data_IF_159154980141
#
_entry.id   IF_159154980141
#
_cell.length_a   1.000
_cell.length_b   1.000
_cell.length_c   1.000
_cell.angle_alpha   90.00
_cell.angle_beta   90.00
_cell.angle_gamma   90.00
#
_symmetry.space_group_name_H-M   'P 1'
#
loop_
_entity.id
_entity.type
_entity.pdbx_description
1 polymer ?
#
# COMPACT_ATOMS: atom_id res chain seq x y z
N UNK A 1 -27.94 -77.54 16.24
CA UNK A 1 -27.31 -76.63 14.94
C UNK A 1 -27.99 -74.97 15.26
N UNK A 2 -26.48 -74.35 15.80
CA UNK A 2 -26.69 -72.93 15.96
C UNK A 2 -26.14 -72.25 15.05
N UNK A 3 -26.89 -71.48 14.78
CA UNK A 3 -26.36 -70.45 12.95
C UNK A 3 -25.81 -69.41 13.76
N UNK A 4 -24.45 -68.64 13.89
CA UNK A 4 -24.14 -67.57 14.27
C UNK A 4 -24.25 -66.64 13.26
N UNK A 5 -24.91 -65.43 13.57
CA UNK A 5 -25.17 -64.43 12.65
C UNK A 5 -24.05 -63.07 13.18
N UNK A 6 -23.23 -62.88 12.33
CA UNK A 6 -22.22 -62.12 11.82
C UNK A 6 -22.09 -60.95 11.22
N UNK A 7 -22.24 -59.94 12.36
CA UNK A 7 -23.06 -58.26 11.62
C UNK A 7 -21.76 -57.71 11.29
N UNK A 8 -21.83 -57.21 10.08
CA UNK A 8 -20.78 -56.83 9.53
C UNK A 8 -21.14 -55.06 9.93
N UNK A 9 -20.80 -54.30 10.79
CA UNK A 9 -20.84 -52.54 11.19
C UNK A 9 -20.35 -51.95 9.71
N UNK A 10 -20.50 -51.40 9.05
CA UNK A 10 -20.37 -50.54 7.95
C UNK A 10 -20.05 -49.33 8.09
N UNK A 11 -18.77 -48.80 8.82
CA UNK A 11 -18.30 -47.52 9.35
C UNK A 11 -18.13 -46.54 8.16
N UNK A 12 -19.16 -45.74 8.03
CA UNK A 12 -19.35 -44.65 6.90
C UNK A 12 -18.41 -43.05 7.54
N UNK A 13 -17.31 -43.23 6.89
CA UNK A 13 -16.27 -42.24 6.86
C UNK A 13 -17.05 -41.44 6.52
N UNK A 14 -17.29 -39.96 7.19
CA UNK A 14 -18.17 -38.76 6.79
C UNK A 14 -16.79 -38.06 6.58
N UNK A 15 -16.48 -37.63 5.49
CA UNK A 15 -15.36 -36.60 5.18
C UNK A 15 -15.95 -35.57 4.95
N UNK A 16 -15.99 -34.78 6.15
CA UNK A 16 -15.66 -33.02 6.33
C UNK A 16 -15.05 -32.47 5.06
N UNK A 17 -15.49 -32.88 3.80
CA UNK A 17 -15.14 -32.03 2.72
C UNK A 17 -15.26 -30.40 3.18
N UNK A 18 -13.74 -29.76 3.28
CA UNK A 18 -14.29 -27.82 3.35
C UNK A 18 -14.92 -27.70 1.91
N UNK A 19 -16.16 -26.72 2.24
CA UNK A 19 -17.18 -26.67 1.43
C UNK A 19 -16.58 -25.13 1.06
N UNK A 20 -16.16 -25.02 -0.37
CA UNK A 20 -16.05 -24.05 -0.66
C UNK A 20 -16.55 -22.91 -1.03
N UNK A 21 -16.27 -21.76 -0.04
CA UNK A 21 -17.25 -20.48 -0.54
C UNK A 21 -18.03 -20.66 -1.85
N UNK A 22 -19.30 -20.10 -1.53
CA UNK A 22 -20.24 -20.02 -2.70
C UNK A 22 -20.30 -18.52 -2.80
N UNK A 23 -19.59 -17.76 -2.14
CA UNK A 23 -20.05 -16.30 -2.15
C UNK A 23 -18.02 -15.33 -1.46
N UNK A 24 -17.55 -14.77 -1.80
CA UNK A 24 -16.45 -14.12 -1.30
C UNK A 24 -16.88 -12.77 -1.12
N UNK A 25 -17.02 -12.16 0.80
CA UNK A 25 -17.10 -11.17 1.22
C UNK A 25 -16.21 -10.81 1.76
N UNK A 26 -15.73 -9.50 0.83
CA UNK A 26 -14.44 -8.66 1.82
C UNK A 26 -14.61 -7.20 2.34
N UNK A 27 -14.28 -7.12 4.19
CA UNK A 27 -14.51 -6.28 4.52
C UNK A 27 -13.39 -4.99 3.71
N UNK A 28 -14.10 -4.30 3.12
CA UNK A 28 -12.89 -3.02 2.86
C UNK A 28 -12.90 -1.70 3.87
N UNK A 29 -11.68 -1.48 4.86
CA UNK A 29 -12.16 -0.52 5.93
C UNK A 29 -10.70 0.40 5.23
N UNK A 30 -11.17 1.50 5.18
CA UNK A 30 -10.01 2.98 4.40
C UNK A 30 -10.82 3.86 5.46
N UNK A 31 -9.77 4.91 5.26
CA UNK A 31 -10.09 6.34 5.51
C UNK A 31 -10.88 7.02 4.24
N UNK A 32 -11.75 7.15 3.83
CA UNK A 32 -13.28 7.15 3.30
C UNK A 32 -12.96 8.85 2.91
N UNK A 33 -12.81 10.16 4.33
CA UNK A 33 -13.51 10.93 4.51
C UNK A 33 -12.34 12.13 5.32
N UNK A 34 -12.48 12.99 5.31
CA UNK A 34 -11.59 13.92 5.63
C UNK A 34 -10.32 14.60 4.99
N UNK A 35 -9.34 15.32 5.69
CA UNK A 35 -8.14 15.87 4.76
C UNK A 35 -7.68 14.69 4.19
N UNK A 36 -7.30 13.48 4.65
CA UNK A 36 -6.79 12.12 3.74
C UNK A 36 -7.59 11.45 3.23
N UNK A 37 -9.08 11.42 3.17
CA UNK A 37 -9.62 10.65 2.20
C UNK A 37 -9.53 10.71 1.13
N UNK A 38 -9.19 11.16 0.32
CA UNK A 38 -8.88 11.02 -1.19
C UNK A 38 -8.02 9.68 -1.52
N UNK A 39 -7.10 9.73 -0.50
CA UNK A 39 -6.01 8.40 -0.48
C UNK A 39 -6.88 7.06 -0.72
N UNK A 40 -8.12 6.92 0.64
CA UNK A 40 -8.26 5.75 0.63
C UNK A 40 -9.93 5.99 -0.60
N UNK A 41 -10.18 6.96 -1.14
CA UNK A 41 -11.01 6.99 -2.26
C UNK A 41 -10.23 6.37 -3.30
N UNK A 42 -8.93 6.84 -3.90
CA UNK A 42 -7.93 6.74 -4.56
C UNK A 42 -8.02 4.64 -4.93
N UNK A 43 -7.98 4.39 -3.39
CA UNK A 43 -7.65 2.86 -3.43
C UNK A 43 -8.82 1.81 -3.55
N UNK A 44 -9.77 2.62 -3.00
CA UNK A 44 -11.13 2.02 -3.51
C UNK A 44 -11.74 1.99 -5.20
N UNK A 45 -11.62 3.18 -5.37
CA UNK A 45 -11.98 2.85 -6.36
C UNK A 45 -10.84 2.27 -7.32
N UNK A 46 -9.28 1.98 -7.57
CA UNK A 46 -8.63 1.12 -8.05
C UNK A 46 -9.68 -0.75 -7.70
N UNK A 47 -9.75 -0.63 -6.41
CA UNK A 47 -9.88 -2.43 -6.47
C UNK A 47 -11.36 -2.24 -7.27
N UNK A 48 -12.42 -1.46 -6.69
CA UNK A 48 -13.43 -1.59 -7.68
C UNK A 48 -13.69 -1.46 -8.85
N UNK A 49 -12.73 -0.69 -9.70
CA UNK A 49 -12.18 -1.50 -11.28
C UNK A 49 -11.54 -2.61 -11.28
N UNK A 50 -11.43 -3.45 -10.45
CA UNK A 50 -10.38 -4.90 -10.71
C UNK A 50 -11.53 -5.79 -10.66
N UNK A 51 -12.66 -5.50 -9.24
CA UNK A 51 -13.97 -6.09 -9.19
C UNK A 51 -14.61 -6.37 -10.35
N UNK A 52 -15.34 -4.70 -10.97
CA UNK A 52 -15.77 -4.54 -12.26
C UNK A 52 -15.05 -5.82 -13.14
N UNK A 53 -13.87 -5.36 -13.59
CA UNK A 53 -13.38 -5.86 -14.53
C UNK A 53 -13.37 -7.58 -14.83
N UNK A 54 -13.53 -7.92 -13.55
CA UNK A 54 -13.85 -9.60 -12.80
C UNK A 54 -15.37 -9.84 -13.13
N UNK A 55 -16.20 -8.98 -13.44
CA UNK A 55 -17.53 -9.70 -13.56
C UNK A 55 -18.01 -9.70 -12.67
N UNK A 56 -17.69 -8.35 -11.45
CA UNK A 56 -18.02 -8.78 -10.18
C UNK A 56 -17.73 -10.35 -9.42
N UNK A 57 -16.91 -11.04 -9.90
CA UNK A 57 -17.03 -12.21 -9.27
C UNK A 57 -15.07 -12.26 -9.37
N UNK A 58 -14.12 -12.29 -7.96
CA UNK A 58 -13.14 -12.24 -7.44
C UNK A 58 -12.75 -13.91 -7.85
N UNK A 59 -11.63 -14.78 -8.29
CA UNK A 59 -11.58 -15.92 -8.20
C UNK A 59 -12.43 -16.73 -8.86
N UNK A 60 -13.53 -16.16 -9.35
CA UNK A 60 -15.05 -17.04 -10.11
C UNK A 60 -15.99 -16.48 -9.14
N UNK A 61 -15.91 -16.20 -7.96
CA UNK A 61 -17.14 -16.30 -6.71
C UNK A 61 -17.65 -14.78 -6.88
N UNK A 62 -19.10 -14.92 -6.82
CA UNK A 62 -19.77 -13.69 -6.63
C UNK A 62 -19.12 -12.60 -5.14
N UNK A 63 -18.79 -12.04 -5.50
CA UNK A 63 -17.98 -10.87 -5.05
C UNK A 63 -18.90 -9.54 -3.96
N UNK A 64 -18.83 -9.84 -2.71
CA UNK A 64 -19.66 -8.41 -1.46
C UNK A 64 -18.62 -7.70 -1.61
N UNK A 65 -18.12 -6.48 -1.34
CA UNK A 65 -17.50 -5.91 -0.84
C UNK A 65 -18.15 -4.57 -0.06
N UNK A 66 -18.14 -4.77 1.46
CA UNK A 66 -18.26 -4.05 2.73
C UNK A 66 -17.36 -2.92 2.63
N UNK A 67 -18.09 -1.47 2.75
CA UNK A 67 -17.01 -0.42 2.87
C UNK A 67 -17.37 0.07 4.65
N UNK A 68 -16.05 0.50 4.95
CA UNK A 68 -15.83 0.94 6.46
C UNK A 68 -14.96 2.19 6.29
N UNK A 69 -15.61 3.20 6.34
CA UNK A 69 -14.84 4.56 6.56
C UNK A 69 -14.26 4.85 8.38
N UNK A 70 -12.97 4.39 8.31
CA UNK A 70 -12.07 4.59 9.72
C UNK A 70 -11.70 6.26 10.04
N UNK A 71 -12.22 6.89 9.14
CA UNK A 71 -12.14 8.88 9.56
C UNK A 71 -10.85 9.06 9.70
N UNK A 72 -9.47 7.75 9.75
CA UNK A 72 -7.86 8.18 10.06
C UNK A 72 -8.55 7.96 12.00
N UNK A 73 -9.04 7.37 12.75
CA UNK A 73 -9.63 7.23 13.64
C UNK A 73 -9.20 5.69 14.40
N UNK A 74 -7.94 5.47 14.97
CA UNK A 74 -7.76 3.87 15.12
C UNK A 74 -8.76 3.72 15.85
N UNK A 75 -9.19 4.20 17.15
CA UNK A 75 -10.76 3.33 17.71
C UNK A 75 -11.55 3.16 16.72
N UNK A 76 -12.19 3.87 16.19
CA UNK A 76 -13.41 3.84 15.25
C UNK A 76 -12.88 2.84 14.49
N UNK A 77 -11.73 2.71 13.39
CA UNK A 77 -11.19 1.54 12.63
C UNK A 77 -11.09 0.17 13.32
N UNK A 78 -10.69 0.11 14.77
CA UNK A 78 -10.97 -1.18 15.82
C UNK A 78 -12.52 -1.49 15.75
N UNK A 79 -13.25 -0.59 16.29
CA UNK A 79 -14.74 -0.92 16.17
C UNK A 79 -15.41 -1.43 14.93
N UNK A 80 -15.04 -0.97 13.76
CA UNK A 80 -15.51 -1.32 12.25
C UNK A 80 -14.41 -2.62 12.18
N UNK A 81 -13.71 -2.96 12.12
CA UNK A 81 -13.07 -4.24 12.49
C UNK A 81 -13.93 -5.44 12.79
N UNK A 82 -13.92 -5.01 14.20
CA UNK A 82 -14.94 -6.20 14.88
C UNK A 82 -16.12 -6.26 14.30
N UNK A 83 -17.16 -4.98 13.94
CA UNK A 83 -17.94 -5.18 13.03
C UNK A 83 -18.18 -6.25 11.59
N UNK A 84 -17.16 -5.68 10.97
CA UNK A 84 -16.80 -6.46 9.99
C UNK A 84 -16.64 -7.87 9.92
N UNK A 85 -15.72 -8.30 10.91
CA UNK A 85 -15.61 -9.82 11.11
C UNK A 85 -16.40 -10.38 11.82
N UNK A 86 -17.33 -10.00 12.85
CA UNK A 86 -18.26 -10.67 13.61
C UNK A 86 -19.47 -10.44 13.18
N UNK A 87 -20.13 -9.60 13.27
CA UNK A 87 -21.37 -9.07 12.53
C UNK A 87 -21.55 -9.24 10.94
N UNK A 88 -20.93 -8.85 10.37
CA UNK A 88 -20.80 -8.75 8.69
C UNK A 88 -20.26 -10.27 8.16
N UNK A 89 -19.18 -10.96 8.95
CA UNK A 89 -18.72 -12.09 8.30
C UNK A 89 -18.01 -11.67 7.30
N UNK A 90 -17.05 -10.88 6.97
CA UNK A 90 -16.37 -10.90 5.93
C UNK A 90 -15.00 -12.17 6.16
N UNK A 91 -14.90 -12.83 4.59
CA UNK A 91 -14.13 -13.37 4.82
C UNK A 91 -12.45 -13.30 4.16
N UNK A 92 -12.40 -11.77 3.99
CA UNK A 92 -11.12 -11.17 3.87
C UNK A 92 -10.78 -9.80 4.07
N UNK A 93 -9.90 -9.30 4.31
CA UNK A 93 -9.97 -8.03 4.29
C UNK A 93 -8.81 -6.90 4.03
N UNK A 94 -9.54 -5.97 3.84
CA UNK A 94 -8.53 -5.05 2.90
C UNK A 94 -8.37 -3.51 3.47
N UNK A 95 -8.09 -2.51 2.82
CA UNK A 95 -7.99 -1.57 2.44
C UNK A 95 -7.47 -0.50 3.55
N UNK A 96 -6.56 -0.49 4.56
CA UNK A 96 -6.69 0.12 5.50
C UNK A 96 -5.16 1.17 5.16
N UNK A 97 -5.38 2.54 5.35
CA UNK A 97 -4.56 3.55 4.31
C UNK A 97 -3.22 3.99 5.64
N UNK A 98 -3.55 4.39 6.61
CA UNK A 98 -3.00 4.66 8.06
C UNK A 98 -2.34 3.30 8.79
N UNK A 99 -0.80 3.75 8.97
CA UNK A 99 -0.05 2.82 10.21
C UNK A 99 -0.40 2.55 11.59
N UNK A 100 -1.32 4.03 12.12
CA UNK A 100 -1.78 4.00 13.01
C UNK A 100 -3.24 3.18 13.09
N UNK A 101 -4.09 3.15 12.13
CA UNK A 101 -4.99 2.84 12.39
C UNK A 101 -4.77 1.02 12.02
N UNK A 102 -3.60 0.67 11.20
CA UNK A 102 -3.21 -0.64 11.01
C UNK A 102 -3.22 -1.60 12.27
N UNK A 103 -1.61 -0.46 13.04
CA UNK A 103 -1.59 -1.38 14.17
C UNK A 103 -2.97 -1.18 14.55
N UNK A 104 -4.36 -0.45 14.93
CA UNK A 104 -5.12 -0.59 16.12
C UNK A 104 -6.18 -1.62 15.76
N UNK A 105 -6.30 -2.36 14.39
CA UNK A 105 -6.97 -3.33 14.05
C UNK A 105 -6.36 -4.37 13.60
N UNK A 106 -5.08 -4.31 13.87
CA UNK A 106 -4.39 -5.95 13.41
C UNK A 106 -4.22 -7.05 14.14
N UNK A 107 -4.58 -6.35 15.58
CA UNK A 107 -4.90 -7.77 16.40
C UNK A 107 -5.91 -8.28 16.20
N UNK A 108 -7.15 -7.55 15.89
CA UNK A 108 -8.66 -7.87 15.95
C UNK A 108 -8.73 -9.06 14.96
N UNK A 109 -7.97 -8.84 13.37
CA UNK A 109 -7.87 -9.53 12.48
C UNK A 109 -6.72 -10.82 12.56
N UNK A 110 -5.90 -10.76 12.89
CA UNK A 110 -5.20 -11.92 13.39
C UNK A 110 -5.77 -12.81 14.55
N UNK A 111 -6.30 -12.29 15.59
CA UNK A 111 -7.10 -13.38 16.04
C UNK A 111 -8.64 -14.28 15.56
N UNK A 112 -9.01 -13.53 14.71
CA UNK A 112 -9.98 -14.00 13.68
C UNK A 112 -9.95 -15.32 12.88
N UNK A 113 -8.58 -14.98 12.66
CA UNK A 113 -7.75 -15.84 11.67
C UNK A 113 -7.90 -15.43 9.97
N UNK A 114 -8.64 -14.37 10.04
CA UNK A 114 -9.31 -14.16 8.71
C UNK A 114 -7.71 -13.24 7.78
N UNK A 115 -7.81 -13.24 6.85
CA UNK A 115 -6.47 -13.00 5.99
C UNK A 115 -6.59 -11.20 5.35
N UNK A 116 -5.59 -10.69 5.85
CA UNK A 116 -5.59 -9.70 5.42
C UNK A 116 -4.53 -9.27 4.54
N UNK A 117 -5.15 -8.41 3.01
CA UNK A 117 -4.01 -8.11 2.22
C UNK A 117 -4.23 -6.42 2.57
N UNK A 118 -3.04 -5.88 2.42
CA UNK A 118 -2.53 -5.12 2.26
C UNK A 118 -2.10 -3.82 1.29
N UNK A 119 -3.44 -3.40 0.67
CA UNK A 119 -2.87 -2.35 -0.11
C UNK A 119 -2.10 -1.03 0.19
N UNK A 120 -2.28 -0.39 1.05
CA UNK A 120 -1.04 0.52 1.68
C UNK A 120 -0.17 0.44 2.93
N UNK A 121 -0.96 0.28 4.10
CA UNK A 121 -0.15 0.34 5.53
C UNK A 121 0.45 -1.22 6.07
N UNK A 122 1.51 -1.17 5.87
CA UNK A 122 1.99 -2.54 6.17
C UNK A 122 3.79 -2.10 7.09
N UNK A 123 3.38 -1.57 8.16
CA UNK A 123 4.34 -1.33 9.23
C UNK A 123 5.28 -2.14 9.45
N UNK A 124 6.46 -2.03 9.76
CA UNK A 124 7.42 -3.05 10.08
C UNK A 124 7.43 -3.65 11.22
N UNK A 125 6.31 -2.80 12.46
CA UNK A 125 6.25 -4.03 13.38
C UNK A 125 5.63 -5.22 13.10
N UNK A 126 5.03 -5.10 12.05
CA UNK A 126 3.74 -6.16 11.40
C UNK A 126 5.17 -7.05 10.55
N UNK A 127 5.87 -6.10 9.68
CA UNK A 127 6.33 -7.18 8.89
C UNK A 127 7.52 -7.89 9.68
N UNK A 128 8.53 -7.36 10.46
CA UNK A 128 9.53 -8.01 11.34
C UNK A 128 8.97 -9.26 12.48
N UNK A 129 9.12 -8.73 13.42
CA UNK A 129 9.41 -9.49 14.51
C UNK A 129 7.75 -10.04 15.05
N UNK A 130 7.01 -9.34 14.65
CA UNK A 130 5.24 -9.44 14.14
C UNK A 130 4.32 -10.15 13.28
N UNK A 131 5.51 -10.17 12.33
CA UNK A 131 5.05 -11.33 11.22
C UNK A 131 4.04 -12.32 11.44
N UNK A 132 3.12 -12.62 10.35
CA UNK A 132 1.65 -13.49 10.72
C UNK A 132 1.58 -13.94 9.62
N UNK A 133 1.24 -15.51 8.93
CA UNK A 133 0.46 -16.04 7.91
C UNK A 133 -0.75 -15.74 7.77
N UNK A 134 -1.38 -14.34 8.12
CA UNK A 134 -2.41 -14.04 7.73
C UNK A 134 -2.31 -12.90 7.47
N UNK A 135 -1.05 -11.90 7.17
CA UNK A 135 -0.96 -10.69 6.49
C UNK A 135 -0.09 -11.06 5.24
N UNK A 136 -0.83 -9.75 4.46
CA UNK A 136 -0.12 -10.02 3.09
C UNK A 136 0.26 -8.51 2.48
N UNK A 137 0.90 -7.80 2.17
CA UNK A 137 1.45 -6.73 1.41
C UNK A 137 1.40 -6.97 0.02
N UNK A 138 0.05 -6.14 -0.68
CA UNK A 138 0.43 -6.04 -1.81
C UNK A 138 1.06 -4.96 -2.81
N UNK A 139 1.34 -4.17 -2.10
CA UNK A 139 1.82 -2.93 -2.28
C UNK A 139 3.49 -3.02 -1.68
N UNK A 140 3.64 -2.57 -0.48
CA UNK A 140 5.24 -2.42 -0.71
C UNK A 140 5.37 -2.36 1.28
N UNK A 141 6.92 -2.96 1.73
CA UNK A 141 6.72 -2.60 3.30
C UNK A 141 7.83 -1.37 3.44
N UNK A 142 7.03 -0.37 4.42
CA UNK A 142 6.33 0.84 5.08
C UNK A 142 7.83 1.69 4.29
N UNK A 143 8.95 0.89 4.93
CA UNK A 143 10.48 1.62 4.66
C UNK A 143 11.18 1.67 3.23
N UNK A 144 10.48 0.94 2.05
CA UNK A 144 11.11 0.68 1.23
C UNK A 144 11.30 2.30 -0.56
N UNK A 145 9.88 2.85 -0.15
CA UNK A 145 10.30 3.36 -1.12
C UNK A 145 11.28 4.87 -0.36
N UNK A 146 11.23 4.98 0.81
CA UNK A 146 11.72 5.62 1.90
C UNK A 146 13.73 5.36 1.75
N UNK A 147 13.92 4.27 1.60
CA UNK A 147 15.04 3.16 1.42
C UNK A 147 15.66 3.78 -0.37
N UNK A 148 14.50 4.04 -0.99
CA UNK A 148 14.62 4.52 -2.39
C UNK A 148 15.02 5.85 -2.55
N UNK A 149 14.36 6.88 -1.94
CA UNK A 149 14.91 8.34 -1.71
C UNK A 149 15.94 8.07 -0.93
N UNK A 150 16.72 7.61 -0.38
CA UNK A 150 17.90 8.03 0.35
C UNK A 150 18.77 7.33 -0.32
N UNK A 151 18.36 6.25 -1.19
CA UNK A 151 19.71 6.13 -2.27
C UNK A 151 19.33 7.18 -3.44
N UNK A 152 18.67 7.56 -4.04
CA UNK A 152 18.38 8.38 -4.25
C UNK A 152 19.00 10.60 -4.29
N UNK A 153 18.98 10.32 -2.94
CA UNK A 153 19.61 11.75 -2.55
C UNK A 153 21.43 11.47 -2.58
N UNK A 154 21.58 10.46 -2.41
CA UNK A 154 23.24 9.62 -2.86
C UNK A 154 23.62 9.90 -4.00
N UNK A 155 22.71 9.37 -5.05
CA UNK A 155 22.74 9.32 -6.49
C UNK A 155 23.11 10.88 -6.89
N UNK A 156 22.30 11.50 -6.38
CA UNK A 156 22.39 13.25 -6.81
C UNK A 156 23.55 13.90 -6.13
N UNK A 157 24.38 13.40 -4.96
CA UNK A 157 25.41 13.88 -4.58
C UNK A 157 25.40 15.05 -3.51
N UNK A 158 23.96 14.78 -2.85
CA UNK A 158 23.32 15.74 -2.12
C UNK A 158 23.85 15.11 -0.71
N UNK A 159 24.58 16.35 0.17
CA UNK A 159 25.59 15.88 1.27
C UNK A 159 24.96 16.53 2.39
N UNK A 160 23.68 17.41 2.34
CA UNK A 160 23.18 17.71 4.12
C UNK A 160 21.56 17.77 3.66
N UNK A 161 21.04 16.80 4.36
CA UNK A 161 19.65 16.33 4.05
C UNK A 161 18.74 16.74 5.28
N UNK A 162 17.45 18.08 5.09
CA UNK A 162 16.87 17.82 6.42
C UNK A 162 15.06 17.26 6.15
N UNK A 163 15.38 16.62 7.14
CA UNK A 163 14.29 15.34 7.02
C UNK A 163 12.82 16.27 7.89
N UNK A 164 11.46 15.25 7.33
CA UNK A 164 10.27 15.97 8.20
C UNK A 164 9.28 15.08 7.55
N UNK A 165 8.83 14.67 8.91
CA UNK A 165 7.73 13.20 8.45
C UNK A 165 6.38 13.56 9.72
N UNK A 166 5.56 13.04 9.96
CA UNK A 166 4.29 13.26 10.58
C UNK A 166 4.98 12.12 12.10
N UNK A 167 4.56 12.32 12.86
CA UNK A 167 4.43 12.45 14.36
C UNK A 167 3.89 10.33 14.35
N UNK A 168 3.84 9.46 13.16
CA UNK A 168 3.03 8.61 13.86
C UNK A 168 4.00 7.31 13.10
N UNK A 169 3.55 5.85 13.45
CA UNK A 169 4.23 4.89 13.13
C UNK A 169 4.88 5.16 11.77
N UNK A 170 4.06 5.14 10.34
CA UNK A 170 4.89 5.28 9.03
C UNK A 170 5.74 6.46 9.16
N UNK A 171 5.68 7.44 9.50
CA UNK A 171 6.25 8.57 9.79
C UNK A 171 7.86 8.31 9.86
N UNK A 172 7.96 7.49 11.51
CA UNK A 172 8.91 7.06 11.97
C UNK A 172 9.52 6.26 10.79
N UNK A 173 8.81 5.06 10.89
CA UNK A 173 9.67 4.06 9.70
C UNK A 173 10.13 5.09 8.07
N UNK A 174 9.30 6.04 8.12
CA UNK A 174 9.68 6.75 6.70
C UNK A 174 11.32 7.14 6.75
N UNK A 175 11.35 8.33 7.90
CA UNK A 175 12.87 8.66 8.10
C UNK A 175 13.69 7.10 8.49
N UNK A 176 13.67 6.66 9.07
CA UNK A 176 14.35 5.18 9.42
C UNK A 176 14.80 4.53 8.01
N UNK A 177 13.88 4.41 7.06
CA UNK A 177 14.14 3.99 5.78
C UNK A 177 15.30 5.05 5.17
N UNK A 178 14.31 6.52 4.62
CA UNK A 178 15.40 7.06 4.06
C UNK A 178 16.81 7.17 5.13
N UNK A 179 17.45 6.87 6.09
CA UNK A 179 18.33 7.19 7.41
C UNK A 179 19.23 5.80 6.26
N UNK A 180 18.67 4.58 6.28
CA UNK A 180 19.43 3.31 5.84
C UNK A 180 20.13 3.39 5.17
N UNK A 181 19.57 3.85 3.81
CA UNK A 181 20.51 4.10 2.83
C UNK A 181 21.02 5.42 2.46
N UNK A 182 20.77 6.36 3.17
CA UNK A 182 21.66 7.31 2.91
C UNK A 182 23.10 8.32 3.57
N UNK A 183 23.44 8.50 2.58
CA UNK A 183 25.31 8.20 3.46
C UNK A 183 25.49 9.43 3.69
N UNK A 184 24.93 10.57 3.23
CA UNK A 184 25.36 11.87 3.29
C UNK A 184 24.80 12.73 5.29
N UNK A 185 24.80 13.76 5.91
CA UNK A 185 24.80 14.32 7.13
C UNK A 185 23.15 14.88 6.78
N UNK A 186 22.35 14.02 7.92
CA UNK A 186 21.39 15.00 8.66
C UNK A 186 21.50 15.93 9.39
N UNK A 187 20.77 16.94 8.61
CA UNK A 187 20.76 18.43 9.51
C UNK A 187 20.09 18.68 10.42
N UNK A 188 19.15 18.38 10.08
CA UNK A 188 17.83 17.76 10.99
C UNK A 188 16.63 17.02 10.94
N UNK A 189 15.95 16.08 12.00
CA UNK A 189 14.92 14.98 11.90
C UNK A 189 13.76 15.67 12.50
N UNK A 190 12.58 16.23 11.91
CA UNK A 190 11.52 16.29 12.31
C UNK A 190 10.57 16.07 12.34
N UNK A 191 9.57 15.71 13.47
CA UNK A 191 8.06 15.17 13.22
C UNK A 191 7.28 16.47 13.72
N UNK A 192 6.52 16.33 12.12
CA UNK A 192 5.11 17.40 12.43
C UNK A 192 4.28 16.74 13.39
N UNK A 193 3.00 17.42 13.61
CA UNK A 193 1.74 16.53 14.07
C UNK A 193 1.25 15.89 12.94
N UNK A 194 0.60 14.78 13.49
CA UNK A 194 -0.43 14.13 12.17
C UNK A 194 -1.67 14.83 11.89
N UNK A 195 -1.87 15.32 10.82
CA UNK A 195 -2.97 16.42 10.43
C UNK A 195 -2.84 17.52 10.43
N UNK A 196 -1.39 17.96 10.24
CA UNK A 196 -1.02 19.45 10.52
C UNK A 196 -0.67 20.34 9.10
N UNK A 197 -1.74 21.34 9.02
CA UNK A 197 -2.24 22.30 7.81
C UNK A 197 -0.81 23.54 7.51
N UNK A 198 0.06 23.73 8.53
CA UNK A 198 0.64 25.04 9.05
C UNK A 198 2.10 24.67 8.95
N UNK A 199 2.82 24.86 8.21
CA UNK A 199 4.51 24.46 8.51
C UNK A 199 5.17 25.70 8.36
N UNK A 200 4.95 27.21 8.94
CA UNK A 200 5.56 28.25 8.84
C UNK A 200 6.95 28.48 9.50
N UNK A 201 6.50 27.31 11.05
CA UNK A 201 7.80 27.23 11.90
C UNK A 201 8.78 26.20 11.15
N UNK A 202 8.25 24.97 10.36
CA UNK A 202 9.19 24.11 10.28
C UNK A 202 10.23 24.63 8.41
N UNK A 203 9.63 26.03 7.68
CA UNK A 203 10.01 26.37 6.80
C UNK A 203 11.24 27.12 7.16
N UNK A 204 10.58 27.96 8.02
CA UNK A 204 11.61 29.28 8.84
C UNK A 204 12.64 28.44 9.41
N UNK A 205 12.48 26.86 10.21
CA UNK A 205 14.08 25.60 10.16
C UNK A 205 14.81 25.59 9.15
N UNK A 206 14.35 24.78 8.38
CA UNK A 206 14.64 24.31 6.99
C UNK A 206 15.38 26.01 6.20
N UNK A 207 14.67 26.99 5.98
CA UNK A 207 15.70 28.00 6.01
C UNK A 207 16.66 28.39 6.44
N UNK A 208 16.62 28.06 7.49
CA UNK A 208 17.88 28.74 8.94
C UNK A 208 19.02 26.97 8.40
N UNK A 209 18.71 26.19 8.45
CA UNK A 209 19.48 25.31 8.18
C UNK A 209 20.55 24.89 7.03
N UNK A 210 20.02 25.62 5.85
CA UNK A 210 20.62 25.57 4.39
C UNK A 210 20.89 24.50 3.68
N UNK A 211 20.02 23.25 3.94
CA UNK A 211 19.86 21.93 3.34
C UNK A 211 20.76 22.03 1.92
N UNK A 212 21.19 21.16 1.50
CA UNK A 212 21.19 20.73 -0.37
C UNK A 212 20.23 20.26 -0.67
N UNK A 213 19.37 18.82 0.10
CA UNK A 213 17.94 18.80 -0.06
C UNK A 213 17.16 18.27 1.45
N UNK A 214 15.60 18.50 0.73
CA UNK A 214 15.16 18.47 1.52
C UNK A 214 14.00 16.79 1.42
N UNK A 215 13.67 15.87 2.48
CA UNK A 215 13.02 15.07 2.13
C UNK A 215 12.27 15.10 2.67
N UNK A 216 10.78 14.83 2.44
CA UNK A 216 9.17 15.07 2.98
C UNK A 216 8.39 14.08 2.71
N UNK A 217 7.77 13.52 3.81
CA UNK A 217 7.15 12.19 3.63
C UNK A 217 5.93 13.07 4.47
N UNK A 218 4.83 13.48 3.51
CA UNK A 218 3.62 14.32 3.96
C UNK A 218 2.78 13.91 3.49
N UNK A 219 1.47 12.93 3.56
CA UNK A 219 0.89 12.72 2.56
C UNK A 219 -0.85 13.13 2.87
N UNK A 220 -1.48 12.88 1.73
CA UNK A 220 -2.28 13.65 1.36
C UNK A 220 -2.82 14.93 1.86
N UNK A 221 -3.71 15.45 2.53
CA UNK A 221 -3.14 17.38 2.85
C UNK A 221 -2.05 18.05 3.49
N UNK A 222 -1.68 16.75 4.38
CA UNK A 222 -0.58 17.61 4.73
C UNK A 222 0.55 18.01 3.68
N UNK A 223 1.25 16.89 3.17
CA UNK A 223 1.90 17.31 1.73
C UNK A 223 1.53 18.16 0.82
N UNK A 224 0.36 18.23 0.61
CA UNK A 224 -0.46 19.49 -0.43
C UNK A 224 -0.12 20.94 -0.02
N UNK A 225 -0.65 21.31 1.77
CA UNK A 225 -0.30 22.55 2.45
C UNK A 225 1.18 22.77 2.29
N UNK A 226 1.98 21.39 2.51
CA UNK A 226 3.39 21.63 2.57
C UNK A 226 3.63 22.32 1.25
N UNK A 227 3.20 21.52 0.51
CA UNK A 227 4.57 21.92 -0.93
C UNK A 227 3.96 23.19 -1.30
N UNK A 228 2.57 24.00 -1.16
CA UNK A 228 2.15 25.29 -1.28
C UNK A 228 3.21 26.16 -0.43
N UNK A 229 2.74 25.81 0.83
CA UNK A 229 3.60 26.61 1.25
C UNK A 229 4.87 27.15 1.38
N UNK A 230 5.47 25.81 1.11
CA UNK A 230 7.23 25.39 0.36
C UNK A 230 7.50 26.23 -0.83
N UNK A 231 6.70 26.28 -1.35
CA UNK A 231 6.82 27.37 -2.88
C UNK A 231 6.34 28.92 -3.07
N UNK A 232 5.64 29.07 -1.55
CA UNK A 232 5.10 30.26 -1.49
C UNK A 232 6.02 31.21 -0.59
N UNK A 233 6.93 31.00 0.16
CA UNK A 233 8.01 30.65 0.76
C UNK A 233 9.37 31.07 0.00
N UNK A 234 9.45 30.74 -0.92
CA UNK A 234 10.19 30.86 -2.04
C UNK A 234 11.60 29.88 -1.93
N UNK A 235 11.16 28.69 -1.26
CA UNK A 235 12.38 27.99 -0.96
C UNK A 235 12.57 26.88 -1.60
N UNK A 236 11.78 26.29 -2.83
CA UNK A 236 11.87 25.54 -4.07
C UNK A 236 13.40 26.46 -4.67
N UNK A 237 13.36 27.50 -4.85
CA UNK A 237 14.80 27.89 -5.25
C UNK A 237 16.09 27.65 -4.75
N UNK A 238 15.83 27.90 -3.52
CA UNK A 238 16.86 27.41 -2.23
C UNK A 238 17.46 25.93 -2.09
N UNK A 239 16.19 25.00 -1.83
CA UNK A 239 16.45 23.74 -1.62
C UNK A 239 16.01 22.54 -2.22
N UNK A 240 16.64 21.59 -2.13
CA UNK A 240 15.90 20.60 -3.59
C UNK A 240 15.07 19.87 -2.81
N UNK A 241 13.84 19.38 -3.00
CA UNK A 241 12.80 19.12 -2.76
C UNK A 241 12.67 17.36 -3.14
N UNK A 242 13.35 16.42 -2.28
CA UNK A 242 12.53 14.99 -2.56
C UNK A 242 11.52 14.60 -1.99
N UNK A 243 10.65 13.94 -2.83
CA UNK A 243 9.37 12.99 -1.93
C UNK A 243 9.25 11.67 -1.84
N UNK A 244 9.06 10.77 -1.29
CA UNK A 244 8.35 9.58 -1.76
C UNK A 244 7.09 9.87 -2.48
N UNK A 245 6.81 8.80 -3.17
CA UNK A 245 5.29 8.76 -4.32
C UNK A 245 4.17 8.83 -3.91
N UNK A 246 3.83 8.84 -2.19
CA UNK A 246 2.80 9.38 -1.59
C UNK A 246 2.60 10.49 -1.50
N UNK A 247 3.33 10.91 -1.52
CA UNK A 247 3.22 13.03 -1.73
C UNK A 247 3.59 13.68 -2.68
N UNK A 248 3.42 12.68 -3.72
CA UNK A 248 4.16 13.44 -5.33
C UNK A 248 2.82 12.87 -6.09
N UNK A 249 2.13 11.96 -6.19
CA UNK A 249 1.21 11.81 -7.21
C UNK A 249 0.01 12.15 -7.45
N UNK A 250 -1.40 11.87 -8.40
CA UNK A 250 -1.65 12.77 -8.82
C UNK A 250 -3.12 13.03 -7.95
N UNK A 251 -3.46 12.74 -6.69
CA UNK A 251 -4.38 12.89 -5.75
C UNK A 251 -3.93 14.36 -5.26
N UNK A 252 -1.98 14.84 -4.62
CA UNK A 252 -1.23 15.75 -4.80
C UNK A 252 -1.64 16.79 -5.81
N UNK A 253 -1.04 16.29 -6.82
CA UNK A 253 -0.99 17.05 -8.56
C UNK A 253 -1.98 17.78 -8.77
N UNK A 254 -3.07 16.87 -8.50
CA UNK A 254 -4.50 18.11 -8.77
C UNK A 254 -4.54 19.24 -8.17
N UNK A 255 -4.31 19.14 -6.68
CA UNK A 255 -4.55 19.74 -5.55
C UNK A 255 -3.64 21.27 -5.79
N UNK A 256 -1.98 21.08 -6.13
CA UNK A 256 -0.97 21.72 -6.09
C UNK A 256 -0.87 22.56 -7.69
N UNK A 257 -1.09 21.53 -8.92
CA UNK A 257 -0.32 21.86 -10.30
C UNK A 257 1.04 22.31 -10.57
N UNK A 258 1.32 23.12 -11.24
CA UNK A 258 2.93 23.80 -12.08
C UNK A 258 3.32 23.47 -10.79
N UNK A 259 3.33 24.11 -9.63
CA UNK A 259 4.83 23.75 -8.09
C UNK A 259 5.47 22.60 -8.52
N UNK A 260 4.70 21.30 -9.57
CA UNK A 260 5.25 19.81 -8.98
C UNK A 260 6.11 19.69 -9.96
N UNK A 261 6.13 20.24 -11.58
CA UNK A 261 6.71 19.70 -12.33
C UNK A 261 8.50 20.25 -12.08
N UNK A 262 8.96 19.27 -11.97
CA UNK A 262 10.47 18.66 -12.29
C UNK A 262 10.55 18.83 -10.72
N UNK A 263 10.14 18.15 -10.23
CA UNK A 263 9.82 17.18 -8.82
C UNK A 263 10.47 16.02 -9.10
N UNK A 264 10.77 15.55 -8.39
CA UNK A 264 11.15 14.02 -8.50
C UNK A 264 11.25 13.45 -7.10
N UNK A 265 10.30 12.02 -7.67
CA UNK A 265 9.81 11.09 -6.48
C UNK A 265 10.54 9.61 -6.36
N UNK A 266 10.22 8.73 -5.32
CA UNK A 266 10.48 7.75 -5.42
C UNK A 266 9.52 6.41 -5.22
N UNK A 267 8.77 5.26 -6.17
CA UNK A 267 7.91 4.73 -6.00
C UNK A 267 7.85 3.04 -6.98
N UNK A 268 7.31 2.32 -6.44
CA UNK A 268 6.93 0.98 -7.18
C UNK A 268 6.42 1.02 -8.21
N UNK A 269 5.80 2.32 -9.08
CA UNK A 269 4.82 1.73 -9.84
C UNK A 269 4.90 3.27 -10.75
N UNK A 270 4.97 3.34 -11.64
CA UNK A 270 5.29 4.81 -12.71
C UNK A 270 4.04 4.78 -13.61
N UNK A 271 2.70 5.51 -14.30
CA UNK A 271 2.25 5.94 -14.96
C UNK A 271 2.32 5.80 -16.39
N UNK A 272 3.58 5.46 -16.60
CA UNK A 272 4.35 5.03 -17.94
C UNK A 272 4.92 3.93 -18.03
N UNK A 273 4.97 2.79 -16.98
CA UNK A 273 5.29 1.86 -16.95
C UNK A 273 4.88 0.73 -18.52
N UNK A 274 6.12 0.41 -19.29
CA UNK A 274 5.80 -0.56 -20.53
C UNK A 274 5.67 -1.83 -20.41
N UNK A 275 4.65 -1.69 -19.98
CA UNK A 275 3.30 -3.58 -20.19
C UNK A 275 1.92 -3.30 -20.74
N UNK A 276 1.35 -4.20 -21.20
CA UNK A 276 0.14 -4.28 -21.41
C UNK A 276 -0.77 -3.74 -20.36
N UNK A 277 -0.41 -4.67 -19.36
CA UNK A 277 -1.46 -4.43 -18.28
C UNK A 277 -1.75 -3.32 -16.82
N UNK A 278 -0.35 -2.43 -17.81
CA UNK A 278 0.11 -1.26 -17.02
C UNK A 278 -1.40 -0.14 -18.17
N UNK A 279 -0.71 -0.52 -19.06
CA UNK A 279 -1.83 0.48 -20.25
C UNK A 279 -3.23 0.62 -20.35
N UNK A 280 -3.47 -1.01 -20.10
CA UNK A 280 -4.98 -1.15 -20.09
C UNK A 280 -4.94 -0.39 -18.66
N UNK A 281 -4.84 -1.06 -17.57
CA UNK A 281 -5.19 0.09 -16.38
C UNK A 281 -5.36 1.34 -16.45
N UNK A 282 -4.36 2.08 -16.60
CA UNK A 282 -4.63 3.59 -16.75
C UNK A 282 -5.55 4.04 -18.07
N UNK A 283 -5.86 3.50 -19.10
CA UNK A 283 -6.92 3.74 -20.16
C UNK A 283 -8.33 3.68 -19.11
N UNK A 284 -8.80 2.19 -18.76
CA UNK A 284 -9.81 1.92 -18.18
C UNK A 284 -10.22 2.83 -16.84
N UNK A 285 -8.75 2.78 -16.19
CA UNK A 285 -9.49 3.74 -14.98
C UNK A 285 -9.95 5.68 -15.15
N UNK A 286 -8.74 5.77 -16.69
CA UNK A 286 -9.07 7.42 -16.88
C UNK A 286 -10.36 7.30 -17.63
N UNK A 287 -10.93 6.29 -18.01
CA UNK A 287 -12.20 6.05 -18.96
C UNK A 287 -13.51 6.09 -17.94
N UNK A 288 -13.15 5.05 -16.89
CA UNK A 288 -14.14 5.12 -15.40
C UNK A 288 -14.58 6.06 -14.82
N UNK A 289 -13.23 6.96 -14.22
CA UNK A 289 -13.37 7.99 -13.39
C UNK A 289 -12.96 9.20 -13.92
N UNK A 290 -12.82 9.37 -14.95
CA UNK A 290 -12.62 10.21 -15.61
C UNK A 290 -11.44 11.68 -15.03
N UNK A 291 -9.98 10.86 -14.63
CA UNK A 291 -8.86 11.42 -14.04
C UNK A 291 -7.73 10.31 -14.10
N UNK A 292 -6.20 10.73 -14.53
CA UNK A 292 -5.23 10.08 -14.34
C UNK A 292 -5.03 9.30 -12.94
N UNK A 293 -5.14 7.85 -13.07
CA UNK A 293 -4.95 6.99 -11.46
C UNK A 293 -3.60 7.47 -10.43
N UNK A 294 -3.81 7.47 -9.66
CA UNK A 294 -2.72 7.26 -8.36
C UNK A 294 -2.01 5.84 -8.78
N UNK A 295 -0.60 5.89 -7.50
CA UNK A 295 -0.08 5.15 -7.53
C UNK A 295 -1.15 4.08 -5.98
N UNK A 296 -2.17 4.64 -5.34
CA UNK A 296 -3.27 4.47 -4.53
C UNK A 296 -3.95 3.77 -5.31
N UNK A 297 -4.58 4.12 -6.45
CA UNK A 297 -5.19 3.48 -7.34
C UNK A 297 -4.98 2.09 -7.90
N UNK A 298 -3.55 2.57 -7.96
CA UNK A 298 -2.68 0.97 -8.37
C UNK A 298 -2.77 -0.28 -7.48
N UNK A 299 -2.52 0.26 -6.33
CA UNK A 299 -2.49 -0.12 -5.27
C UNK A 299 -3.75 -1.31 -4.83
N UNK A 300 -4.42 -0.62 -4.80
CA UNK A 300 -6.44 -1.20 -4.70
C UNK A 300 -6.31 -1.96 -5.85
N UNK A 301 -6.17 -1.79 -7.15
CA UNK A 301 -6.86 -2.63 -8.30
C UNK A 301 -5.43 -3.70 -8.44
N UNK A 302 -3.90 -3.99 -7.95
CA UNK A 302 -3.37 -4.76 -8.04
C UNK A 302 -3.78 -5.55 -6.50
N UNK A 303 -4.70 -5.07 -5.49
CA UNK A 303 -4.55 -5.59 -4.31
C UNK A 303 -5.80 -6.82 -4.54
N UNK A 304 -6.83 -6.48 -5.82
CA UNK A 304 -8.15 -7.13 -5.96
C UNK A 304 -7.57 -7.92 -7.04
N UNK A 305 -6.53 -7.45 -8.05
CA UNK A 305 -6.05 -9.33 -8.91
C UNK A 305 -5.39 -9.85 -8.09
N UNK A 306 -4.39 -9.96 -7.05
CA UNK A 306 -3.71 -10.73 -5.93
C UNK A 306 -4.86 -11.64 -5.50
N UNK A 307 -5.76 -11.07 -4.51
CA UNK A 307 -6.91 -11.53 -4.41
C UNK A 307 -7.51 -12.47 -5.71
N UNK A 308 -8.16 -12.01 -6.63
CA UNK A 308 -8.63 -12.89 -7.63
C UNK A 308 -7.64 -14.05 -8.22
N UNK A 309 -6.33 -14.13 -8.39
CA UNK A 309 -5.39 -14.93 -8.20
C UNK A 309 -5.28 -16.19 -7.16
N UNK A 310 -5.45 -15.48 -6.04
CA UNK A 310 -5.12 -16.42 -5.13
C UNK A 310 -6.23 -17.65 -4.95
N UNK A 311 -7.98 -16.41 -4.93
CA UNK A 311 -9.38 -17.22 -4.70
C UNK A 311 -8.85 -18.26 -5.89
N UNK A 312 -8.67 -17.71 -6.81
CA UNK A 312 -8.82 -19.10 -8.19
C UNK A 312 -7.95 -20.03 -7.94
N UNK A 313 -6.72 -19.89 -7.29
CA UNK A 313 -5.46 -21.15 -7.33
C UNK A 313 -6.22 -21.90 -6.06
N UNK A 314 -6.65 -21.32 -4.60
CA UNK A 314 -7.59 -22.21 -4.01
C UNK A 314 -8.60 -22.84 -4.07
N UNK A 315 -9.31 -22.55 -5.68
CA UNK A 315 -10.30 -22.59 -5.96
C UNK A 315 -11.55 -22.59 -4.72
N UNK A 316 -11.76 -21.18 -4.39
CA UNK A 316 -12.39 -21.01 -3.83
C UNK A 316 -12.46 -21.29 -1.97
N UNK A 317 -11.23 -22.22 -1.79
CA UNK A 317 -11.22 -22.29 -0.21
C UNK A 317 -10.42 -21.11 0.57
N UNK A 318 -11.01 -20.33 0.84
CA UNK A 318 -10.00 -18.70 1.63
C UNK A 318 -9.85 -19.31 3.39
N UNK A 319 -10.59 -20.44 3.49
CA UNK A 319 -10.65 -20.32 5.38
C UNK A 319 -9.91 -21.61 5.73
N UNK A 320 -9.09 -22.12 4.58
CA UNK A 320 -8.20 -23.24 5.03
C UNK A 320 -6.45 -21.97 5.00
N UNK A 321 -5.95 -22.01 5.82
CA UNK A 321 -4.78 -21.19 6.07
C UNK A 321 -4.09 -22.03 5.04
N UNK A 322 -3.42 -22.99 5.06
CA UNK A 322 -2.56 -23.66 4.56
C UNK A 322 -2.58 -23.39 2.76
N UNK A 323 -3.48 -23.45 2.62
CA UNK A 323 -4.06 -23.88 1.22
C UNK A 323 -4.13 -22.31 0.37
N UNK A 324 -4.84 -21.04 1.34
CA UNK A 324 -4.90 -20.09 0.76
C UNK A 324 -3.35 -19.22 0.89
N UNK A 325 -2.77 -19.58 2.20
CA UNK A 325 -1.25 -18.84 1.89
C UNK A 325 -0.72 -19.72 1.10
N UNK A 326 -0.88 -20.58 0.44
CA UNK A 326 -0.14 -20.70 -0.70
C UNK A 326 -0.53 -20.02 -1.86
N UNK A 327 -1.44 -20.16 -1.98
CA UNK A 327 -2.11 -19.33 -2.89
C UNK A 327 -1.71 -17.83 -3.13
N UNK A 328 -1.87 -17.39 -1.96
CA UNK A 328 -1.21 -16.11 -1.82
C UNK A 328 0.38 -15.67 -1.80
N UNK A 329 0.91 -16.37 -1.63
CA UNK A 329 2.81 -16.25 -1.92
C UNK A 329 3.03 -16.49 -3.23
N UNK A 330 2.02 -16.85 -4.34
CA UNK A 330 2.67 -17.06 -6.04
C UNK A 330 1.50 -16.38 -6.48
N UNK A 331 0.10 -16.03 -6.13
CA UNK A 331 -0.56 -15.02 -6.56
C UNK A 331 0.09 -13.73 -7.48
N UNK A 332 1.76 -13.09 -6.86
CA UNK A 332 2.15 -11.93 -7.54
C UNK A 332 2.86 -12.15 -8.69
N UNK A 333 3.02 -13.23 -8.85
CA UNK A 333 4.08 -14.16 -9.93
C UNK A 333 3.18 -14.49 -11.02
N UNK A 334 1.59 -14.61 -10.85
CA UNK A 334 0.57 -15.32 -12.18
C UNK A 334 -0.21 -13.70 -12.47
N UNK A 335 -0.76 -13.02 -11.35
CA UNK A 335 -1.34 -12.38 -11.94
C UNK A 335 -0.80 -10.89 -12.78
N UNK A 336 -1.75 -10.42 -13.74
CA UNK A 336 -1.23 -9.64 -14.33
C UNK A 336 -1.16 -7.88 -14.43
N UNK A 337 -0.92 -7.83 -12.47
CA UNK A 337 -0.45 -6.71 -12.23
C UNK A 337 -0.18 -5.32 -13.09
N UNK A 338 -0.50 -4.25 -12.71
CA UNK A 338 -0.08 -3.17 -13.65
C UNK A 338 1.49 -2.66 -13.55
N UNK A 339 2.17 -3.22 -12.44
CA UNK A 339 3.54 -3.26 -12.13
C UNK A 339 4.17 -4.39 -12.57
N UNK A 340 3.66 -4.96 -13.34
CA UNK A 340 4.04 -6.31 -13.82
C UNK A 340 4.19 -7.20 -12.48
N UNK A 341 4.79 -8.28 -12.81
CA UNK A 341 4.88 -9.41 -12.00
C UNK A 341 6.08 -9.59 -10.34
N UNK A 342 5.80 -10.31 -9.43
CA UNK A 342 6.61 -9.80 -8.70
C UNK A 342 6.46 -10.93 -7.62
N UNK A 343 7.66 -11.16 -6.52
CA UNK A 343 7.13 -12.29 -5.47
C UNK A 343 6.95 -12.14 -4.46
N UNK A 344 6.50 -12.80 -3.60
CA UNK A 344 6.50 -12.32 -1.96
C UNK A 344 7.87 -12.64 -1.11
N UNK A 345 7.86 -12.33 -0.09
CA UNK A 345 9.14 -12.93 0.90
C UNK A 345 7.71 -13.40 1.55
N UNK A 346 9.08 -14.80 2.61
CA UNK A 346 8.31 -15.72 3.29
C UNK A 346 7.46 -14.43 4.54
N UNK A 347 7.63 -13.37 4.88
CA UNK A 347 7.09 -11.98 5.66
C UNK A 347 5.64 -11.59 5.27
N UNK A 348 4.90 -12.28 3.89
CA UNK A 348 3.91 -11.64 3.06
C UNK A 348 4.35 -10.21 2.38
N UNK A 349 5.55 -9.69 2.37
CA UNK A 349 6.42 -8.64 1.46
C UNK A 349 6.62 -8.78 0.00
N UNK A 350 6.16 -7.64 -0.67
CA UNK A 350 6.98 -8.00 -2.07
C UNK A 350 8.53 -7.60 -2.46
N UNK A 351 8.66 -8.40 -2.91
CA UNK A 351 10.27 -8.31 -3.81
C UNK A 351 10.22 -7.89 -5.11
N UNK A 352 10.26 -6.26 -5.28
CA UNK A 352 10.22 -5.88 -6.76
C UNK A 352 11.10 -4.60 -6.64
N UNK A 353 10.96 -3.97 -7.75
CA UNK A 353 11.77 -2.84 -7.91
C UNK A 353 10.90 -1.89 -7.24
N UNK A 354 12.19 -0.50 -7.60
CA UNK A 354 11.49 0.93 -7.12
C UNK A 354 12.12 1.90 -7.78
N UNK A 355 11.73 2.79 -8.19
CA UNK A 355 11.44 3.58 -9.50
C UNK A 355 12.39 5.28 -9.24
N UNK A 356 12.88 5.76 -10.11
CA UNK A 356 13.18 7.27 -9.73
C UNK A 356 12.19 7.55 -10.96
N UNK A 357 11.23 8.60 -10.11
CA UNK A 357 10.34 9.50 -11.11
C UNK A 357 10.15 10.91 -11.39
N UNK A 358 9.94 11.49 -12.58
CA UNK A 358 9.56 13.08 -12.40
C UNK A 358 9.04 13.69 -12.65
N UNK A 359 8.17 14.76 -12.50
CA UNK A 359 6.88 15.18 -12.86
C UNK A 359 6.83 15.97 -13.69
N UNK A 360 6.51 16.03 -15.06
CA UNK A 360 6.45 16.35 -16.26
C UNK A 360 4.93 16.59 -16.96
N UNK A 361 5.27 17.37 -17.54
CA UNK A 361 3.87 17.71 -18.47
C UNK A 361 3.59 16.98 -19.58
N UNK A 362 2.62 15.90 -19.75
CA UNK A 362 2.84 14.91 -20.81
C UNK A 362 1.95 16.20 -21.93
N UNK A 363 2.43 15.54 -23.51
CA UNK A 363 2.02 16.38 -24.78
C UNK A 363 0.53 17.03 -24.84
N UNK A 364 -0.28 16.73 -23.79
CA UNK A 364 -1.89 16.76 -23.49
C UNK A 364 -1.70 17.97 -22.45
N UNK A 365 -1.27 18.85 -22.00
CA UNK A 365 -0.11 19.85 -21.08
C UNK A 365 -0.54 18.98 -19.54
N UNK A 366 -0.93 18.04 -19.18
CA UNK A 366 -1.41 17.14 -18.11
C UNK A 366 0.22 16.52 -17.01
N UNK A 367 -0.02 16.82 -15.64
CA UNK A 367 1.30 16.35 -15.05
C UNK A 367 0.89 15.27 -14.33
N UNK A 368 2.40 14.25 -15.09
CA UNK A 368 2.44 12.57 -14.80
C UNK A 368 3.74 12.63 -13.96
N UNK A 369 3.80 11.47 -13.41
CA UNK A 369 4.97 11.34 -12.75
C UNK A 369 5.70 10.00 -13.87
N UNK A 370 6.92 9.94 -14.68
CA UNK A 370 7.11 9.63 -15.80
C UNK A 370 8.34 8.74 -15.07
N UNK A 371 8.64 7.17 -15.10
CA UNK A 371 9.93 6.78 -15.04
C UNK A 371 10.97 6.99 -15.49
N UNK A 372 12.16 7.42 -14.62
CA UNK A 372 13.80 7.97 -15.08
C UNK A 372 14.46 7.00 -15.09
N UNK A 373 14.58 6.12 -13.55
CA UNK A 373 14.94 5.28 -13.76
C UNK A 373 14.75 4.04 -12.97
N UNK A 374 15.41 2.53 -12.50
CA UNK A 374 15.15 2.13 -11.35
C UNK A 374 16.73 2.17 -10.57
N UNK A 375 16.36 2.17 -9.04
CA UNK A 375 16.67 2.36 -8.04
C UNK A 375 17.28 1.87 -7.67
N UNK A 376 16.67 1.33 -7.23
CA UNK A 376 16.77 -0.19 -6.05
C UNK A 376 15.95 -1.54 -7.24
N UNK A 377 16.65 -2.79 -7.37
CA UNK A 377 16.12 -3.84 -7.78
C UNK A 377 15.91 -4.52 -6.76
N UNK A 378 14.60 -5.32 -7.38
CA UNK A 378 14.62 -6.85 -6.41
C UNK A 378 14.68 -6.17 -4.97
N UNK A 379 14.29 -5.33 -4.65
CA UNK A 379 14.48 -4.92 -3.22
C UNK A 379 13.17 -5.70 -2.43
N UNK A 380 14.20 -5.90 -0.96
CA UNK A 380 12.87 -6.51 -0.06
C UNK A 380 12.95 -6.39 1.40
N UNK A 381 12.16 -6.40 1.79
CA UNK A 381 11.94 -5.85 3.50
C UNK A 381 13.14 -5.90 4.26
N UNK A 382 13.71 -4.75 4.65
CA UNK A 382 14.68 -4.97 5.69
C UNK A 382 14.26 -5.96 6.77
N UNK A 383 12.93 -5.97 7.12
CA UNK A 383 13.05 -6.72 8.71
C UNK A 383 12.52 -8.14 8.36
N UNK A 384 12.37 -8.53 6.72
CA UNK A 384 12.40 -9.94 6.95
C UNK A 384 13.63 -11.04 7.68
N UNK A 385 14.67 -10.37 8.10
CA UNK A 385 15.36 -11.54 8.75
C UNK A 385 14.96 -11.63 10.03
N UNK A 386 14.03 -10.72 10.87
CA UNK A 386 13.50 -10.63 12.15
C UNK A 386 11.93 -11.82 11.92
N UNK A 387 11.91 -11.80 11.26
CA UNK A 387 10.44 -12.72 10.83
C UNK A 387 10.41 -14.34 11.29
N UNK A 388 9.76 -15.01 12.30
CA UNK A 388 10.23 -16.46 12.38
C UNK A 388 9.73 -17.38 11.64
N UNK A 389 8.77 -16.72 10.47
CA UNK A 389 8.09 -17.49 9.66
C UNK A 389 9.67 -17.90 8.32
N UNK A 390 9.36 -19.07 7.86
CA UNK A 390 9.85 -19.78 7.09
C UNK A 390 9.41 -20.08 5.80
#
# INVERSE_FOLDING_TARGET
MTGKLSAFAFAALVSFGAQAANELKIGFLSTLSGPAGAIGIEIRDGFNLAVKHAGGKLGGLPTEVVFADDTLNPDTGRQLAERLLKRDRVNLMTGVVFSNVMLAVWPTIQESKVFYIAPNATPTSITGKGCSPYFFSASWPNEAHHEAAGAFANSKGYKNTYLIAPNYPAGKDSLTGFKRMYKGNVVAEVYSKLNQLDYSAELAQIRAAKPDALYAFLPGGMGINFIKQFNAAGLAKEVQLILPGFVSDQDVVRAVGDPMVGLFDTSHWAYDLDNDANRQFVAEFEKEYKRIPSLFAEQGYTAALIIDQAVRDAKGNVEDEKTFRAALMKAPEHAKTPRGQFKEAANGTPIQDYYVRELVKDKNGRIVNRKISTILKQHRDFWLKDCGMK
#
